data_IF_334693898532
#
_entry.id   IF_334693898532
#
_cell.length_a   1.000
_cell.length_b   1.000
_cell.length_c   1.000
_cell.angle_alpha   90.00
_cell.angle_beta   90.00
_cell.angle_gamma   90.00
#
_symmetry.space_group_name_H-M   'P 1'
#
loop_
_entity.id
_entity.type
_entity.pdbx_description
1 polymer ?
#
# COMPACT_ATOMS: atom_id res chain seq x y z
N UNK A 1 41.63 3.97 61.36
CA UNK A 1 40.14 3.65 60.90
C UNK A 1 39.82 4.26 59.95
N UNK A 2 40.15 3.65 58.64
CA UNK A 2 39.65 4.17 57.09
C UNK A 2 38.57 3.50 56.64
N UNK A 3 37.67 4.60 56.73
CA UNK A 3 36.23 3.85 55.75
C UNK A 3 36.56 3.91 54.59
N UNK A 4 36.59 2.61 54.01
CA UNK A 4 36.21 2.63 52.34
C UNK A 4 35.29 2.57 51.48
N UNK A 5 34.67 3.81 51.12
CA UNK A 5 33.92 3.82 50.30
C UNK A 5 33.44 3.17 49.11
N UNK A 6 32.68 1.84 49.16
CA UNK A 6 32.84 1.23 47.89
C UNK A 6 31.69 1.91 46.88
N UNK A 7 32.46 2.26 45.61
CA UNK A 7 31.81 3.06 44.59
C UNK A 7 31.25 1.61 43.95
N UNK A 8 29.90 1.48 43.76
CA UNK A 8 28.70 0.74 43.17
C UNK A 8 28.58 0.74 41.71
N UNK A 9 29.32 0.98 40.66
CA UNK A 9 29.60 1.06 39.63
C UNK A 9 28.33 0.03 38.76
N UNK A 10 26.86 0.68 38.66
CA UNK A 10 26.02 -0.10 37.98
C UNK A 10 26.42 0.63 36.96
N UNK A 11 27.13 -0.37 35.92
CA UNK A 11 27.50 -0.13 34.72
C UNK A 11 25.61 -0.16 33.90
N UNK A 12 24.91 0.73 34.05
CA UNK A 12 23.95 0.36 33.01
C UNK A 12 24.26 -0.01 31.11
N UNK A 13 23.39 -1.07 30.72
CA UNK A 13 24.07 -1.28 29.49
C UNK A 13 23.21 -0.51 28.47
N UNK A 14 23.87 0.13 27.49
CA UNK A 14 23.48 1.33 27.11
C UNK A 14 22.11 0.88 26.30
N UNK A 15 20.72 0.97 26.32
CA UNK A 15 19.65 0.88 25.99
C UNK A 15 19.35 1.10 24.21
N UNK A 16 19.40 -0.47 23.89
CA UNK A 16 20.34 -0.81 22.74
C UNK A 16 18.50 -1.19 22.11
N UNK A 17 17.51 -0.89 22.66
CA UNK A 17 16.08 -0.55 21.82
C UNK A 17 15.42 0.42 21.12
N UNK A 18 14.52 0.83 20.13
CA UNK A 18 14.17 2.16 19.71
C UNK A 18 12.64 2.13 20.02
N UNK A 19 12.11 2.59 20.84
CA UNK A 19 10.63 2.77 21.22
C UNK A 19 9.75 2.84 19.76
N UNK A 20 8.98 2.11 19.39
CA UNK A 20 8.15 2.04 18.50
C UNK A 20 7.02 2.83 18.28
N UNK A 21 6.80 3.58 17.09
CA UNK A 21 5.53 4.65 16.87
C UNK A 21 4.50 3.76 17.63
N UNK A 22 3.43 4.52 17.22
CA UNK A 22 2.10 4.03 17.66
C UNK A 22 1.76 3.72 16.27
N UNK A 23 1.20 2.62 15.98
CA UNK A 23 0.57 1.98 14.60
C UNK A 23 -1.05 1.84 14.55
N UNK A 24 -0.96 1.71 15.46
CA UNK A 24 -2.72 1.41 16.00
C UNK A 24 -3.60 2.36 16.67
N UNK A 25 -4.53 2.69 15.78
CA UNK A 25 -5.48 3.39 16.43
C UNK A 25 -6.34 3.12 17.47
N UNK A 26 -7.18 3.99 18.50
CA UNK A 26 -7.91 3.88 19.78
C UNK A 26 -9.38 2.64 19.34
N UNK A 27 -9.44 3.33 18.14
CA UNK A 27 -10.47 2.08 17.09
C UNK A 27 -10.06 0.60 16.56
N UNK A 28 -8.76 -0.11 17.41
CA UNK A 28 -8.20 -1.28 16.96
C UNK A 28 -7.44 -1.29 15.24
N UNK A 29 -7.96 -0.27 14.58
CA UNK A 29 -7.68 -0.17 13.40
C UNK A 29 -6.01 0.68 12.79
N UNK A 30 -5.69 0.19 11.68
CA UNK A 30 -3.68 0.84 11.58
C UNK A 30 -4.15 2.72 11.13
N UNK A 31 -2.97 3.33 11.93
CA UNK A 31 -2.94 4.45 12.10
C UNK A 31 -2.19 4.87 10.82
N UNK A 32 -2.57 4.78 9.52
CA UNK A 32 -2.04 4.93 7.88
C UNK A 32 -2.39 5.58 7.48
N UNK A 33 -1.29 6.91 7.41
CA UNK A 33 -2.01 8.02 6.70
C UNK A 33 -1.04 7.71 4.97
N UNK A 34 -1.85 7.70 3.93
CA UNK A 34 -0.97 8.02 2.79
C UNK A 34 0.30 9.17 2.58
N UNK A 35 1.57 8.65 2.98
CA UNK A 35 2.47 9.82 2.92
C UNK A 35 2.62 10.54 1.39
N UNK A 36 2.60 9.86 0.64
CA UNK A 36 2.89 10.41 -0.94
C UNK A 36 1.49 11.17 -1.30
N UNK A 37 2.12 12.43 -1.77
CA UNK A 37 1.00 13.15 -2.46
C UNK A 37 -0.24 12.83 -3.44
N UNK A 38 -1.03 12.63 -3.35
CA UNK A 38 -2.46 12.48 -4.18
C UNK A 38 -3.09 11.00 -4.16
N UNK A 39 -2.18 10.24 -3.29
CA UNK A 39 -2.72 8.52 -2.75
C UNK A 39 -3.77 9.14 -1.66
N UNK A 40 -4.92 8.11 -1.98
CA UNK A 40 -5.59 8.10 -0.85
C UNK A 40 -6.58 6.53 -0.59
N UNK A 41 -6.85 6.66 0.55
CA UNK A 41 -7.04 5.30 1.55
C UNK A 41 -8.51 5.47 1.78
N UNK A 42 -9.33 4.72 1.15
CA UNK A 42 -11.12 4.86 1.49
C UNK A 42 -10.97 3.24 2.12
N UNK A 43 -11.54 2.97 3.80
CA UNK A 43 -11.62 2.19 4.16
C UNK A 43 -12.94 1.47 4.00
N UNK A 44 -12.90 0.20 3.42
CA UNK A 44 -14.06 -0.61 3.36
C UNK A 44 -14.69 -1.22 4.48
N UNK A 45 -15.66 -1.71 4.60
CA UNK A 45 -16.35 -2.80 5.47
C UNK A 45 -16.75 -4.12 5.10
N UNK A 46 -16.42 -5.08 5.30
CA UNK A 46 -17.09 -6.04 4.80
C UNK A 46 -18.70 -6.27 5.71
N UNK A 47 -19.51 -6.52 5.25
CA UNK A 47 -21.15 -6.99 6.21
C UNK A 47 -21.61 -8.26 5.73
N UNK A 48 -21.46 -9.21 7.27
CA UNK A 48 -22.39 -10.33 6.97
C UNK A 48 -23.78 -10.25 6.99
N UNK A 49 -24.02 -11.03 6.09
CA UNK A 49 -25.31 -11.79 5.63
C UNK A 49 -25.63 -13.08 6.31
N UNK A 50 -27.39 -12.85 5.95
CA UNK A 50 -27.71 -14.44 6.25
C UNK A 50 -27.07 -15.60 5.23
N UNK A 51 -26.24 -15.03 4.41
CA UNK A 51 -26.07 -16.00 2.96
C UNK A 51 -24.78 -16.21 3.03
N UNK A 52 -23.51 -15.05 3.91
CA UNK A 52 -22.44 -14.65 3.45
C UNK A 52 -22.01 -13.48 3.80
N UNK A 53 -20.85 -12.99 3.04
CA UNK A 53 -20.05 -12.08 2.99
C UNK A 53 -20.57 -10.78 2.41
N UNK A 54 -21.11 -9.85 1.85
CA UNK A 54 -21.10 -8.53 1.46
C UNK A 54 -19.65 -7.46 1.46
N UNK A 55 -19.23 -7.14 0.15
CA UNK A 55 -18.37 -5.83 0.33
C UNK A 55 -18.77 -4.95 -1.12
N UNK A 56 -18.69 -3.77 -0.43
CA UNK A 56 -19.15 -2.93 -1.89
C UNK A 56 -17.73 -2.46 -2.25
N UNK A 57 -17.48 -2.53 -3.33
CA UNK A 57 -16.00 -2.50 -3.76
C UNK A 57 -15.58 -0.96 -4.28
N UNK A 58 -16.63 -0.49 -5.07
CA UNK A 58 -16.38 0.75 -5.76
C UNK A 58 -17.89 1.80 -5.66
N UNK A 59 -18.11 2.64 -5.67
CA UNK A 59 -18.95 3.51 -6.06
C UNK A 59 -18.50 5.01 -6.63
N UNK A 60 -19.65 5.76 -7.63
CA UNK A 60 -19.17 6.66 -8.30
C UNK A 60 -19.40 7.70 -7.79
N UNK A 61 -20.65 7.93 -6.81
CA UNK A 61 -21.24 8.47 -5.71
C UNK A 61 -20.47 8.80 -4.12
N UNK A 62 -19.31 8.07 -4.27
CA UNK A 62 -18.49 8.17 -3.24
C UNK A 62 -17.90 9.21 -3.09
N UNK A 63 -17.29 10.54 -1.98
CA UNK A 63 -17.11 11.49 -2.63
C UNK A 63 -15.20 11.68 -2.57
N UNK A 64 -14.90 10.46 -2.12
CA UNK A 64 -13.25 10.72 -2.27
C UNK A 64 -12.61 9.44 -3.39
N UNK A 65 -13.60 9.13 -4.49
CA UNK A 65 -12.97 8.50 -5.49
C UNK A 65 -13.36 9.20 -7.05
N UNK A 66 -14.16 9.76 -7.20
CA UNK A 66 -14.51 10.85 -8.19
C UNK A 66 -13.70 10.35 -9.09
N UNK A 67 -14.13 8.96 -9.91
CA UNK A 67 -13.75 8.78 -11.26
C UNK A 67 -15.25 8.16 -11.50
N UNK A 68 -14.98 8.10 -13.31
CA UNK A 68 -16.00 7.37 -14.53
C UNK A 68 -15.16 5.99 -14.76
N UNK A 69 -15.55 5.45 -14.06
CA UNK A 69 -15.17 3.89 -14.48
C UNK A 69 -15.05 3.30 -15.51
N UNK A 70 -14.29 2.72 -16.69
CA UNK A 70 -14.25 2.52 -18.00
C UNK A 70 -13.63 1.57 -17.88
N UNK A 71 -13.12 0.67 -17.26
CA UNK A 71 -12.17 -0.41 -17.19
C UNK A 71 -12.13 -1.07 -15.93
N UNK A 72 -12.89 -2.17 -15.87
CA UNK A 72 -12.29 -3.27 -13.94
C UNK A 72 -11.96 -4.37 -14.52
N UNK A 73 -10.61 -4.79 -14.23
CA UNK A 73 -9.94 -5.84 -14.12
C UNK A 73 -9.73 -6.52 -12.73
N UNK A 74 -10.56 -7.66 -12.26
CA UNK A 74 -10.52 -9.01 -11.38
C UNK A 74 -8.35 -9.29 -11.81
N UNK A 75 -7.95 -9.06 -10.58
CA UNK A 75 -6.34 -9.70 -10.75
C UNK A 75 -6.28 -10.98 -9.70
N UNK A 76 -5.43 -12.19 -10.15
CA UNK A 76 -5.21 -13.16 -9.51
C UNK A 76 -3.74 -13.46 -9.10
N UNK A 77 -3.18 -13.01 -7.86
CA UNK A 77 -1.55 -13.12 -7.71
C UNK A 77 -1.30 -14.38 -7.04
N UNK A 78 -0.62 -15.20 -8.35
CA UNK A 78 0.10 -16.77 -6.93
C UNK A 78 0.65 -16.44 -5.59
N UNK A 79 0.75 -17.14 -4.76
CA UNK A 79 1.16 -17.10 -3.99
C UNK A 79 2.52 -16.88 -4.04
N UNK A 80 3.14 -15.88 -3.41
CA UNK A 80 4.77 -14.88 -3.16
C UNK A 80 4.50 -13.81 -4.32
N UNK A 81 3.94 -14.35 -5.34
CA UNK A 81 3.57 -13.58 -6.39
C UNK A 81 4.02 -11.94 -6.59
N UNK A 82 4.86 -11.46 -7.62
CA UNK A 82 4.89 -10.07 -7.48
C UNK A 82 5.25 -9.26 -8.67
N UNK A 83 4.59 -8.02 -8.71
CA UNK A 83 4.25 -7.11 -10.08
C UNK A 83 5.85 -6.54 -10.35
N UNK A 84 6.60 -6.09 -11.55
CA UNK A 84 7.11 -5.32 -11.33
C UNK A 84 6.66 -3.80 -11.20
N UNK A 85 7.68 -3.01 -10.62
CA UNK A 85 7.21 -2.13 -10.55
C UNK A 85 6.80 -0.97 -12.09
N UNK A 86 5.88 -0.30 -11.82
CA UNK A 86 5.26 0.59 -12.60
C UNK A 86 4.53 1.43 -12.71
N UNK A 87 4.28 2.58 -13.52
CA UNK A 87 3.43 3.78 -13.44
C UNK A 87 2.65 3.62 -14.55
N UNK A 88 1.44 4.57 -14.43
CA UNK A 88 0.43 5.04 -15.38
C UNK A 88 1.29 6.80 -15.40
N UNK A 89 0.81 7.41 -16.24
CA UNK A 89 1.31 8.99 -17.00
C UNK A 89 -0.32 9.73 -17.23
N UNK A 90 -1.17 8.94 -17.37
CA UNK A 90 -2.77 9.44 -17.30
C UNK A 90 -3.69 8.90 -16.19
N UNK A 91 -3.67 7.39 -16.63
CA UNK A 91 -4.53 6.54 -15.59
C UNK A 91 -4.27 6.32 -14.49
N UNK A 92 -5.65 6.53 -13.78
CA UNK A 92 -5.64 6.53 -12.44
C UNK A 92 -6.11 5.05 -11.55
N UNK A 93 -5.28 4.54 -11.08
CA UNK A 93 -5.47 2.89 -10.23
C UNK A 93 -6.46 2.59 -9.40
N UNK A 94 -7.38 1.92 -8.87
CA UNK A 94 -8.13 2.48 -7.98
C UNK A 94 -8.53 0.97 -7.34
N UNK A 95 -7.12 0.79 -6.12
CA UNK A 95 -6.90 -0.96 -5.98
C UNK A 95 -7.60 -1.24 -4.85
N UNK A 96 -8.43 -2.58 -5.20
CA UNK A 96 -9.43 -2.78 -3.99
C UNK A 96 -8.97 -4.89 -3.63
N UNK A 97 -8.57 -5.12 -2.86
CA UNK A 97 -8.22 -6.43 -2.04
C UNK A 97 -9.27 -6.85 -1.59
N UNK A 98 -9.99 -7.97 -2.40
CA UNK A 98 -10.47 -8.96 -1.98
C UNK A 98 -10.16 -10.46 -1.67
N UNK A 99 -9.34 -10.89 -1.83
CA UNK A 99 -8.99 -12.46 -0.85
C UNK A 99 -7.55 -12.05 -0.38
N UNK A 100 -7.03 -12.48 0.10
CA UNK A 100 -5.39 -12.84 0.61
C UNK A 100 -5.09 -11.77 1.46
N UNK A 101 -3.61 -11.88 1.47
CA UNK A 101 -3.07 -10.26 1.80
C UNK A 101 -1.81 -10.12 1.09
N UNK A 102 -2.60 -8.33 0.58
CA UNK A 102 -1.43 -8.11 -0.42
C UNK A 102 -0.70 -6.46 -0.28
N UNK A 103 0.75 -6.37 -0.55
CA UNK A 103 0.86 -5.46 -0.20
C UNK A 103 1.70 -4.70 -1.77
N UNK A 104 1.17 -3.42 -1.21
CA UNK A 104 0.92 -2.70 -2.16
C UNK A 104 2.43 -1.57 -2.00
N UNK A 105 3.49 -1.59 -2.93
CA UNK A 105 4.72 -0.69 -2.37
C UNK A 105 4.26 0.74 -3.53
N UNK A 106 4.91 1.57 -2.99
CA UNK A 106 4.44 3.21 -3.55
C UNK A 106 6.11 3.65 -3.50
N UNK A 107 6.51 4.34 -4.78
CA UNK A 107 7.55 5.32 -4.64
C UNK A 107 7.04 6.88 -5.67
N UNK A 108 7.21 7.65 -4.63
CA UNK A 108 6.98 8.81 -5.69
C UNK A 108 7.90 9.43 -6.95
N UNK A 109 8.42 9.00 -7.47
CA UNK A 109 9.03 9.57 -8.49
C UNK A 109 8.93 10.61 -9.58
N UNK A 110 7.91 11.64 -9.40
CA UNK A 110 7.29 12.79 -9.80
C UNK A 110 8.35 13.99 -9.60
N UNK A 111 9.07 14.80 -10.18
CA UNK A 111 10.07 15.86 -9.66
C UNK A 111 9.93 17.01 -8.91
N UNK A 112 8.45 17.40 -9.17
CA UNK A 112 7.76 18.62 -8.94
C UNK A 112 6.62 18.44 -7.72
N UNK A 113 6.62 17.17 -7.36
CA UNK A 113 5.83 16.29 -6.59
C UNK A 113 6.46 16.76 -5.08
N UNK A 114 5.67 17.73 -3.54
CA UNK A 114 5.80 17.87 -2.78
C UNK A 114 6.39 16.77 -1.58
N UNK A 115 6.36 15.56 -2.63
CA UNK A 115 6.58 14.01 -1.61
C UNK A 115 7.34 13.43 -2.61
N UNK A 116 8.87 13.77 -3.49
CA UNK A 116 9.62 13.39 -4.26
C UNK A 116 9.96 12.32 -3.49
N UNK A 117 10.91 11.16 -4.13
CA UNK A 117 11.69 10.47 -3.64
C UNK A 117 10.36 9.74 -2.16
N UNK A 118 9.92 10.00 -1.97
CA UNK A 118 8.76 9.14 -0.27
C UNK A 118 8.78 8.20 -0.94
N UNK A 119 8.69 6.83 -0.35
CA UNK A 119 8.30 5.44 -0.17
C UNK A 119 6.81 5.31 0.38
N UNK A 120 6.14 4.34 0.50
CA UNK A 120 5.23 4.62 1.31
C UNK A 120 4.59 2.48 0.55
N UNK A 121 4.21 2.10 1.78
CA UNK A 121 3.93 0.44 1.85
C UNK A 121 2.11 -0.08 2.69
N UNK A 122 1.04 0.31 1.88
CA UNK A 122 0.02 -0.70 1.84
C UNK A 122 -0.03 -1.44 2.16
N UNK A 123 -0.80 -2.24 3.09
CA UNK A 123 -1.51 -3.78 2.78
C UNK A 123 -3.36 -3.78 3.03
N UNK A 124 -3.49 -4.63 2.06
CA UNK A 124 -5.25 -4.90 1.91
C UNK A 124 -5.15 -6.21 1.79
N UNK A 125 -6.10 -6.35 1.64
CA UNK A 125 -7.00 -7.66 1.19
C UNK A 125 -8.30 -7.93 1.91
N UNK A 126 -9.20 -9.35 1.64
CA UNK A 126 -10.20 -9.85 2.48
C UNK A 126 -10.46 -9.62 3.77
N UNK A 127 -9.08 -9.54 4.58
CA UNK A 127 -9.55 -9.37 5.91
C UNK A 127 -9.65 -7.60 6.10
N UNK A 128 -8.75 -7.04 5.53
CA UNK A 128 -8.94 -5.77 5.54
C UNK A 128 -9.03 -5.30 4.04
N UNK A 129 -10.43 -5.03 3.95
CA UNK A 129 -10.59 -4.45 2.67
C UNK A 129 -10.63 -2.53 2.81
N UNK A 130 -9.72 -2.12 1.68
CA UNK A 130 -9.20 -0.74 0.73
C UNK A 130 -9.87 -0.71 -0.10
N UNK A 131 -10.19 0.57 -0.29
CA UNK A 131 -9.75 1.12 -2.15
C UNK A 131 -8.46 1.81 -1.86
N UNK A 132 -7.01 1.86 -2.46
CA UNK A 132 -6.41 2.69 -2.45
C UNK A 132 -6.12 3.35 -3.85
N UNK A 133 -6.11 4.42 -4.11
CA UNK A 133 -6.27 5.59 -5.44
C UNK A 133 -5.17 5.44 -5.56
N UNK A 134 -4.22 5.03 -6.63
CA UNK A 134 -2.79 5.74 -7.04
C UNK A 134 -3.28 6.81 -7.96
N UNK A 135 -2.13 7.64 -7.82
CA UNK A 135 -2.52 9.04 -9.61
C UNK A 135 -1.21 8.83 -9.98
N UNK A 136 -1.62 9.71 -11.20
CA UNK A 136 -0.65 9.47 -12.38
C UNK A 136 0.96 9.50 -12.08
N UNK A 137 1.78 8.84 -12.53
CA UNK A 137 2.94 9.08 -12.54
C UNK A 137 3.92 8.79 -10.90
N UNK A 138 2.96 8.14 -10.07
CA UNK A 138 3.37 7.46 -8.89
C UNK A 138 3.77 5.93 -9.52
N UNK A 139 5.24 5.66 -9.06
CA UNK A 139 5.41 4.09 -8.79
C UNK A 139 4.98 3.13 -8.13
N UNK A 140 4.45 2.44 -8.73
CA UNK A 140 4.20 1.17 -7.68
C UNK A 140 4.01 -0.70 -8.52
N UNK A 141 3.94 -1.28 -6.79
CA UNK A 141 4.37 -2.89 -7.34
C UNK A 141 3.20 -3.34 -6.19
N UNK A 142 3.08 -4.29 -6.37
CA UNK A 142 2.21 -5.38 -5.71
C UNK A 142 2.80 -6.38 -5.55
N UNK A 143 2.64 -7.28 -4.24
CA UNK A 143 3.09 -8.22 -4.07
C UNK A 143 2.16 -9.00 -2.77
N UNK A 144 1.70 -10.53 -3.53
CA UNK A 144 0.92 -11.72 -2.43
C UNK A 144 2.39 -11.90 -1.63
N UNK A 145 2.04 -11.16 -0.17
CA UNK A 145 2.64 -11.87 1.52
C UNK A 145 1.81 -13.33 1.86
N UNK A 146 1.08 -13.68 1.38
CA UNK A 146 0.38 -15.35 1.49
C UNK A 146 1.17 -15.92 1.20
N UNK A 147 0.72 -17.46 1.63
CA UNK A 147 0.97 -18.32 0.85
C UNK A 147 0.11 -19.26 -0.23
N UNK A 148 -1.28 -18.93 -0.11
CA UNK A 148 -2.31 -19.13 -1.16
C UNK A 148 -2.47 -17.71 -1.94
N UNK A 149 -2.70 -18.02 -3.21
CA UNK A 149 -3.56 -16.92 -4.07
C UNK A 149 -4.52 -15.95 -3.95
N UNK A 150 -3.87 -14.49 -4.24
CA UNK A 150 -4.84 -13.31 -3.30
C UNK A 150 -5.44 -13.12 -4.72
N UNK A 151 -6.34 -11.92 -4.48
CA UNK A 151 -6.95 -11.43 -5.46
C UNK A 151 -7.05 -10.08 -5.25
N UNK A 152 -7.08 -9.06 -5.94
CA UNK A 152 -7.65 -7.84 -6.39
C UNK A 152 -8.61 -7.29 -7.20
N UNK A 153 -9.59 -6.51 -7.17
CA UNK A 153 -9.56 -5.75 -8.44
C UNK A 153 -9.47 -4.40 -8.58
N UNK A 154 -9.04 -3.98 -9.79
CA UNK A 154 -8.62 -2.61 -10.14
C UNK A 154 -9.55 -2.52 -11.27
N UNK A 155 -10.00 -0.91 -10.62
CA UNK A 155 -10.67 -0.15 -11.68
C UNK A 155 -10.09 1.11 -12.53
N UNK A 156 -10.16 1.35 -13.04
CA UNK A 156 -9.55 2.22 -14.20
C UNK A 156 -10.27 3.50 -14.67
N UNK A 157 -9.87 4.59 -14.90
CA UNK A 157 -10.65 6.21 -15.77
C UNK A 157 -10.42 6.18 -16.73
N UNK A 158 -9.30 5.04 -17.35
CA UNK A 158 -8.97 5.34 -19.24
C UNK A 158 -8.62 3.68 -19.07
N UNK A 159 -9.29 3.50 -20.19
CA UNK A 159 -9.32 2.23 -20.81
C UNK A 159 -8.21 1.42 -21.74
N UNK A 160 -7.46 0.40 -20.83
CA UNK A 160 -6.24 -0.20 -22.06
C UNK A 160 -6.15 0.28 -23.51
N UNK A 161 -5.35 0.70 -23.86
CA UNK A 161 -4.57 1.50 -25.20
C UNK A 161 -4.44 -0.09 -25.69
N UNK A 162 -4.66 -1.00 -26.43
CA UNK A 162 -3.60 -1.79 -26.85
C UNK A 162 -2.65 -1.39 -28.00
N UNK A 163 -2.83 -0.26 -28.77
CA UNK A 163 -1.79 0.35 -29.40
C UNK A 163 -0.95 1.60 -29.19
N UNK A 164 -0.96 1.80 -28.02
CA UNK A 164 -0.24 2.53 -27.29
C UNK A 164 -0.35 2.68 -25.74
N UNK A 165 0.24 1.54 -24.84
CA UNK A 165 0.13 1.21 -23.94
C UNK A 165 0.42 2.62 -22.30
N UNK A 166 -0.40 3.38 -22.00
CA UNK A 166 0.29 3.59 -20.56
C UNK A 166 0.61 3.07 -19.70
N UNK A 167 1.04 2.36 -19.86
CA UNK A 167 1.99 1.25 -18.82
C UNK A 167 3.95 1.45 -19.09
N UNK A 168 4.43 2.14 -18.03
CA UNK A 168 5.98 2.54 -18.08
C UNK A 168 6.24 1.25 -16.87
N UNK A 169 7.45 0.53 -17.03
CA UNK A 169 7.93 -0.31 -16.35
C UNK A 169 9.34 0.32 -16.41
N UNK A 170 9.95 0.25 -14.73
CA UNK A 170 11.14 0.19 -14.60
C UNK A 170 12.45 -1.42 -14.98
N UNK A 171 13.29 -1.25 -15.57
CA UNK A 171 14.03 -2.41 -16.61
C UNK A 171 14.71 -2.81 -15.02
N UNK A 172 14.95 -4.09 -15.04
CA UNK A 172 15.89 -4.40 -14.32
C UNK A 172 16.96 -4.28 -13.79
N UNK A 173 17.71 -3.55 -12.89
CA UNK A 173 19.13 -3.03 -12.46
C UNK A 173 18.83 -1.76 -12.53
N UNK A 174 18.01 -1.21 -12.29
CA UNK A 174 17.59 0.13 -12.32
C UNK A 174 18.28 0.50 -10.87
N UNK A 175 18.87 1.50 -11.12
CA UNK A 175 19.73 2.54 -10.07
C UNK A 175 18.84 3.35 -9.17
N UNK A 176 18.95 3.05 -7.91
CA UNK A 176 17.79 4.40 -6.77
C UNK A 176 16.70 3.76 -7.00
N UNK A 177 16.17 2.47 -7.23
CA UNK A 177 15.06 1.53 -6.89
C UNK A 177 14.65 1.49 -5.27
N UNK A 178 13.90 1.68 -4.64
CA UNK A 178 13.73 1.45 -3.06
C UNK A 178 13.43 -0.10 -2.98
N UNK A 179 13.98 -0.67 -2.45
CA UNK A 179 13.80 -2.11 -1.93
C UNK A 179 12.93 -2.19 -0.65
N UNK A 180 11.63 -2.15 -0.99
CA UNK A 180 10.85 -2.18 0.18
C UNK A 180 9.51 -3.42 -0.61
N UNK A 181 10.28 -4.08 -1.75
CA UNK A 181 8.83 -5.26 -2.17
C UNK A 181 8.83 -6.42 -1.40
#
# INVERSE_FOLDING_TARGET
MSDVVALDTKTSKPDVGVRDSQTVSSGGRLAVSPRIAGVRIVELGNVLTRSGLLLELFRDDWPDVGIKPRQVNWVCMNAGGVTDWHRHTRQTDHLVGVSGVIKLALWDGRPSSSTVNRTDVIRFGGVSPRLVIVPPGVWHALRNEGGEPAGYINVFDEPYDYANPDNWRLQPGTVGVPDIL
#
